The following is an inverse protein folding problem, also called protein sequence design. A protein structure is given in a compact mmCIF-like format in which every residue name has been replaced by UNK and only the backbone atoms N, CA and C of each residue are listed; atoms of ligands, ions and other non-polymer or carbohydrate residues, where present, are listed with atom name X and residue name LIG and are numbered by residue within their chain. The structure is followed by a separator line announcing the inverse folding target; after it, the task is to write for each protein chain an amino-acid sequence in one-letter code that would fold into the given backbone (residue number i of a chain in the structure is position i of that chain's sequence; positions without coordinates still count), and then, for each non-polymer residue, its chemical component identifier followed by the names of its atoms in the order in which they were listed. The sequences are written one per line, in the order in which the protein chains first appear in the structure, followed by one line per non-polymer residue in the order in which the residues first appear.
data_IF_105248067906
#
_entry.id   IF_105248067906
#
_cell.length_a   1.000
_cell.length_b   1.000
_cell.length_c   1.000
_cell.angle_alpha   90.00
_cell.angle_beta   90.00
_cell.angle_gamma   90.00
#
_symmetry.space_group_name_H-M   'P 1'
#
loop_
_entity.id
_entity.type
_entity.pdbx_description
1 polymer ?
#
# COMPACT_ATOMS: atom_id res chain seq x y z
N UNK A 1 -15.60 4.21 11.59
CA UNK A 1 -15.74 4.64 9.78
C UNK A 1 -17.62 4.66 9.99
N UNK A 2 -17.43 5.57 8.90
CA UNK A 2 -19.06 6.30 8.46
C UNK A 2 -19.44 4.62 7.66
N UNK A 3 -20.42 5.29 6.64
CA UNK A 3 -21.10 4.27 5.87
C UNK A 3 -19.86 4.48 4.20
N UNK A 4 -19.50 5.59 4.43
CA UNK A 4 -19.15 6.35 2.73
C UNK A 4 -17.37 6.30 2.80
N UNK A 5 -16.91 6.34 3.97
CA UNK A 5 -15.33 5.66 4.62
C UNK A 5 -14.77 4.32 3.77
N UNK A 6 -15.63 3.89 4.51
CA UNK A 6 -15.99 2.21 4.41
C UNK A 6 -15.90 1.93 3.22
N UNK A 7 -16.98 2.27 2.34
CA UNK A 7 -16.96 2.25 0.52
C UNK A 7 -15.18 2.56 -0.45
N UNK A 8 -15.11 3.90 0.19
CA UNK A 8 -13.79 3.92 -0.37
C UNK A 8 -12.38 3.61 0.09
N UNK A 9 -12.50 3.26 0.99
CA UNK A 9 -11.37 1.75 1.68
C UNK A 9 -11.52 0.27 0.78
N UNK A 10 -12.88 0.20 1.05
CA UNK A 10 -13.24 -1.05 0.17
C UNK A 10 -12.30 -0.85 -1.72
N UNK A 11 -12.94 0.12 -2.05
CA UNK A 11 -12.21 0.53 -3.54
C UNK A 11 -10.68 0.76 -3.79
N UNK A 12 -10.40 1.17 -2.88
CA UNK A 12 -9.09 1.34 -2.36
C UNK A 12 -8.11 0.41 -2.34
N UNK A 13 -8.44 -0.80 -1.91
CA UNK A 13 -8.23 -2.19 -1.60
C UNK A 13 -8.07 -2.82 -2.51
N UNK A 14 -9.31 -2.75 -3.23
CA UNK A 14 -9.59 -3.60 -4.49
C UNK A 14 -8.66 -3.22 -5.88
N UNK A 15 -8.81 -2.26 -6.15
CA UNK A 15 -7.48 -1.27 -6.67
C UNK A 15 -5.83 -1.31 -6.92
N UNK A 16 -5.81 -1.66 -5.27
CA UNK A 16 -4.27 -1.64 -4.70
C UNK A 16 -4.10 -3.23 -5.07
N UNK A 17 -5.37 -4.54 -4.64
CA UNK A 17 -4.79 -6.08 -5.40
C UNK A 17 -4.88 -5.75 -6.62
N UNK A 18 -5.46 -4.97 -7.70
CA UNK A 18 -5.57 -5.25 -8.97
C UNK A 18 -4.15 -4.38 -9.79
N UNK A 19 -2.88 -4.01 -8.76
CA UNK A 19 -2.22 -2.89 -9.44
C UNK A 19 -2.37 -1.45 -9.89
N UNK A 20 -3.56 -1.26 -9.59
CA UNK A 20 -3.84 0.48 -10.34
C UNK A 20 -3.52 1.44 -8.88
N UNK A 21 -2.29 1.57 -8.77
CA UNK A 21 -2.13 2.13 -7.62
C UNK A 21 -2.48 3.63 -7.76
N UNK A 22 -2.09 4.50 -8.42
CA UNK A 22 -2.72 5.77 -9.02
C UNK A 22 -4.60 5.76 -8.44
N UNK A 23 -4.91 4.75 -9.11
CA UNK A 23 -6.61 4.96 -8.65
C UNK A 23 -6.81 4.45 -6.94
N UNK A 24 -6.13 3.48 -6.55
CA UNK A 24 -5.85 3.25 -5.48
C UNK A 24 -5.68 4.57 -4.60
N UNK A 25 -4.51 5.39 -4.72
CA UNK A 25 -4.42 6.49 -3.83
C UNK A 25 -5.40 7.67 -3.75
N UNK A 26 -6.23 7.51 -5.39
CA UNK A 26 -7.63 8.36 -5.20
C UNK A 26 -8.47 8.19 -4.01
N UNK A 27 -8.59 6.61 -4.21
CA UNK A 27 -9.82 6.15 -2.94
C UNK A 27 -9.04 6.26 -1.81
N UNK A 28 -8.23 6.14 -1.15
CA UNK A 28 -7.47 6.49 0.60
C UNK A 28 -7.53 8.02 0.15
N UNK A 29 -7.10 8.88 -0.18
CA UNK A 29 -7.39 10.52 -0.42
C UNK A 29 -8.36 10.46 0.05
N UNK A 30 -9.78 10.15 -0.53
CA UNK A 30 -10.92 10.37 -0.54
C UNK A 30 -11.70 9.76 1.26
N UNK A 31 -11.06 8.36 1.61
CA UNK A 31 -10.83 7.99 3.29
C UNK A 31 -10.72 9.18 3.94
N UNK A 32 -9.58 9.82 3.83
CA UNK A 32 -8.74 11.00 4.60
C UNK A 32 -9.96 12.01 4.35
N UNK A 33 -10.44 12.13 3.08
CA UNK A 33 -11.27 13.59 3.26
C UNK A 33 -12.65 13.47 4.61
N UNK A 34 -12.73 12.31 4.67
CA UNK A 34 -14.17 12.09 5.57
C UNK A 34 -13.85 11.43 7.18
N UNK A 35 -12.57 11.05 6.74
CA UNK A 35 -12.16 10.36 8.46
C UNK A 35 -10.49 11.06 7.92
N UNK A 36 -9.87 12.34 8.43
CA UNK A 36 -8.68 12.54 8.36
C UNK A 36 -6.99 12.15 9.44
N UNK A 37 -8.15 11.51 10.45
CA UNK A 37 -7.07 10.58 11.22
C UNK A 37 -7.20 9.33 11.09
N UNK A 38 -7.64 8.54 10.06
CA UNK A 38 -7.53 7.06 9.80
C UNK A 38 -6.29 6.56 9.25
N UNK A 39 -5.23 6.44 10.29
CA UNK A 39 -4.40 5.78 10.23
C UNK A 39 -3.66 4.78 9.20
N UNK A 40 -4.91 3.64 8.98
CA UNK A 40 -5.17 2.49 7.65
C UNK A 40 -4.74 3.67 6.15
N UNK A 41 -5.51 4.11 6.15
CA UNK A 41 -5.07 4.87 5.06
C UNK A 41 -4.54 5.71 4.35
N UNK A 42 -3.75 6.38 5.78
CA UNK A 42 -2.67 6.94 5.90
C UNK A 42 -1.21 6.21 5.31
N UNK A 43 -0.83 4.53 6.36
CA UNK A 43 -0.17 3.64 6.04
C UNK A 43 -0.72 3.17 4.39
N UNK A 44 -1.58 3.08 4.11
CA UNK A 44 -2.07 2.66 2.80
C UNK A 44 -1.28 2.96 1.54
N UNK A 45 -1.05 4.71 2.12
CA UNK A 45 -1.00 5.71 0.99
C UNK A 45 0.63 5.08 1.15
N UNK A 46 1.31 5.66 2.30
CA UNK A 46 2.86 5.63 2.15
C UNK A 46 3.20 4.58 1.73
N UNK A 47 2.58 2.88 1.75
CA UNK A 47 3.08 2.14 1.57
C UNK A 47 3.76 2.32 0.01
N UNK A 48 2.04 2.41 -0.54
CA UNK A 48 1.96 2.62 -2.20
C UNK A 48 2.78 3.34 -2.86
N UNK A 49 3.37 4.53 -2.63
CA UNK A 49 4.17 5.37 -2.94
C UNK A 49 5.62 5.06 -2.55
N UNK A 50 6.26 4.70 -1.77
CA UNK A 50 7.22 3.61 -2.02
C UNK A 50 6.89 2.62 -2.40
N UNK A 51 6.28 1.93 -2.80
CA UNK A 51 6.67 0.91 -4.17
C UNK A 51 6.73 1.81 -5.49
N UNK A 52 5.94 2.93 -5.61
CA UNK A 52 5.95 3.64 -7.11
C UNK A 52 7.30 4.33 -6.59
N UNK A 53 7.89 4.53 -5.76
CA UNK A 53 9.16 5.04 -5.46
C UNK A 53 10.26 4.03 -5.93
N UNK A 54 10.38 2.75 -5.47
CA UNK A 54 11.06 2.00 -5.74
C UNK A 54 11.42 1.18 -7.04
N UNK A 55 9.87 1.31 -7.98
CA UNK A 55 10.12 0.93 -9.52
C UNK A 55 10.33 2.07 -10.13
N UNK A 56 10.36 3.29 -10.03
CA UNK A 56 10.93 4.11 -10.50
C UNK A 56 12.52 4.41 -10.64
N UNK A 57 13.01 4.41 -9.32
CA UNK A 57 14.36 3.92 -9.05
C UNK A 57 14.72 2.65 -9.16
N UNK A 58 14.49 1.54 -9.64
CA UNK A 58 14.84 0.25 -10.04
C UNK A 58 15.30 -0.05 -11.59
N UNK A 59 15.71 1.33 -12.54
CA UNK A 59 16.23 1.49 -13.58
C UNK A 59 17.89 1.68 -12.80
N UNK A 60 18.38 2.37 -11.90
CA UNK A 60 19.43 2.44 -11.32
C UNK A 60 19.49 0.93 -10.06
N UNK A 61 20.32 0.25 -11.12
CA UNK A 61 20.18 -1.54 -10.19
C UNK A 61 20.75 -1.65 -8.38
N UNK A 62 21.35 -0.59 -8.08
CA UNK A 62 22.11 -1.01 -6.69
C UNK A 62 20.99 -0.62 -5.35
N UNK A 63 20.22 -0.22 -5.40
CA UNK A 63 19.34 0.17 -4.43
C UNK A 63 18.39 -1.47 -3.67
N UNK A 64 18.06 -2.14 -5.01
CA UNK A 64 17.27 -3.62 -4.55
C UNK A 64 17.73 -4.37 -3.23
N UNK A 65 18.89 -4.37 -3.06
CA UNK A 65 19.65 -5.20 -1.42
C UNK A 65 19.18 -4.50 -0.52
N UNK A 66 18.07 -3.85 0.04
CA UNK A 66 17.60 -3.57 1.47
C UNK A 66 16.30 -3.70 1.24
N UNK A 67 15.22 -3.23 0.20
CA UNK A 67 14.16 -3.89 0.84
C UNK A 67 13.66 -4.62 -0.03
N UNK A 68 14.25 -5.26 -1.15
CA UNK A 68 14.42 -6.95 -1.65
C UNK A 68 14.49 -7.97 -0.17
N UNK A 69 15.07 -7.40 0.65
CA UNK A 69 15.50 -7.99 1.77
C UNK A 69 14.08 -7.99 2.62
N UNK A 70 13.35 -6.81 2.72
CA UNK A 70 12.48 -6.65 3.85
C UNK A 70 10.88 -7.36 3.38
N UNK A 71 10.95 -7.26 2.56
CA UNK A 71 9.82 -7.83 1.27
C UNK A 71 10.31 -9.51 1.47
N UNK A 72 11.07 -10.02 1.27
CA UNK A 72 11.32 -11.75 1.85
C UNK A 72 11.62 -11.88 3.45
N UNK A 73 11.77 -11.10 4.09
CA UNK A 73 11.48 -11.20 5.40
C UNK A 73 10.17 -11.56 5.95
N UNK A 74 9.56 -10.46 5.56
CA UNK A 74 8.05 -10.30 5.46
C UNK A 74 7.25 -11.37 4.99
N UNK A 75 7.42 -11.98 4.17
CA UNK A 75 7.19 -13.39 3.30
C UNK A 75 7.51 -14.15 4.24
N UNK A 76 8.81 -14.78 4.57
CA UNK A 76 9.14 -15.65 4.99
C UNK A 76 8.08 -15.56 6.76
N UNK A 77 8.10 -14.57 7.18
CA UNK A 77 6.88 -14.41 8.50
C UNK A 77 5.97 -14.80 8.28
N UNK A 78 5.04 -14.67 7.13
CA UNK A 78 3.73 -14.53 6.46
C UNK A 78 3.07 -16.45 6.46
N UNK A 79 4.37 -16.97 5.63
CA UNK A 79 4.79 -18.68 5.51
C UNK A 79 4.76 -19.22 6.91
N UNK A 80 5.83 -18.85 8.01
CA UNK A 80 5.88 -19.24 9.15
C UNK A 80 4.36 -19.48 9.84
N UNK A 81 3.38 -18.43 9.81
CA UNK A 81 2.12 -18.13 10.02
C UNK A 81 0.97 -19.66 9.65
N UNK A 82 1.02 -20.11 8.78
CA UNK A 82 0.58 -20.94 7.61
C UNK A 82 1.23 -22.27 8.01
N UNK A 83 1.46 -22.95 9.00
CA UNK A 83 2.65 -24.46 9.36
C UNK A 83 1.99 -24.25 10.49
#
# INVERSE_FOLDING_TARGET
MKSKDRLYFDNAKEKEEAGLYEEALEYYKKVLEEDDENIEAYFSINLIKSYIEIEKNTEDKEKQNKYAKLFNIFNEFLDKKNK
#
